data_IF_922174880506
#
_entry.id   IF_922174880506
#
_cell.length_a   1.000
_cell.length_b   1.000
_cell.length_c   1.000
_cell.angle_alpha   90.00
_cell.angle_beta   90.00
_cell.angle_gamma   90.00
#
_symmetry.space_group_name_H-M   'P 1'
#
loop_
_entity.id
_entity.type
_entity.pdbx_description
1 polymer ?
#
# COMPACT_ATOMS: atom_id res chain seq x y z
N UNK A 1 3.61 -10.72 1.45
CA UNK A 1 3.56 -10.93 0.22
C UNK A 1 2.54 -12.06 -0.69
N UNK A 2 2.64 -13.36 0.23
CA UNK A 2 2.25 -14.80 -0.07
C UNK A 2 1.07 -14.54 -0.48
N UNK A 3 0.24 -13.99 0.28
CA UNK A 3 -0.88 -13.66 0.07
C UNK A 3 -1.13 -13.04 -0.95
N UNK A 4 -0.49 -12.35 -1.47
CA UNK A 4 -1.22 -10.88 -2.92
C UNK A 4 -1.06 -12.38 -3.77
N UNK A 5 0.03 -13.21 -3.70
CA UNK A 5 0.73 -13.64 -4.76
C UNK A 5 -0.26 -14.90 -5.01
N UNK A 6 -0.56 -15.41 -4.36
CA UNK A 6 -1.61 -16.10 -3.79
C UNK A 6 -3.21 -16.06 -4.36
N UNK A 7 -3.69 -14.89 -3.99
CA UNK A 7 -5.10 -14.25 -3.82
C UNK A 7 -5.09 -13.46 -4.98
N UNK A 8 -4.63 -12.92 -5.50
CA UNK A 8 -4.70 -11.58 -6.34
C UNK A 8 -3.76 -11.02 -6.82
N UNK A 9 -3.63 -12.19 -8.06
CA UNK A 9 -2.75 -12.33 -8.98
C UNK A 9 -2.24 -10.99 -10.30
N UNK A 10 -3.50 -10.32 -10.49
CA UNK A 10 -3.11 -9.42 -11.16
C UNK A 10 -2.32 -8.01 -10.22
N UNK A 11 -3.00 -7.92 -9.02
CA UNK A 11 -3.05 -7.04 -8.26
C UNK A 11 -1.54 -7.17 -7.49
N UNK A 12 -1.00 -8.42 -7.72
CA UNK A 12 0.90 -8.88 -7.43
C UNK A 12 1.39 -8.76 -8.22
N UNK A 13 1.19 -8.90 -9.99
CA UNK A 13 1.98 -8.10 -11.01
C UNK A 13 2.15 -6.86 -10.85
N UNK A 14 0.99 -6.07 -10.46
CA UNK A 14 1.01 -4.47 -10.16
C UNK A 14 1.96 -3.77 -9.37
N UNK A 15 1.54 -4.52 -8.14
CA UNK A 15 2.54 -4.29 -7.10
C UNK A 15 4.44 -4.11 -7.13
N UNK A 16 4.29 -5.34 -8.23
CA UNK A 16 5.69 -5.28 -8.46
C UNK A 16 6.57 -4.50 -8.97
N UNK A 17 5.76 -3.95 -10.33
CA UNK A 17 6.28 -3.24 -11.54
C UNK A 17 6.09 -1.68 -10.33
N UNK A 18 4.76 -1.28 -9.34
CA UNK A 18 5.09 -0.16 -8.90
C UNK A 18 6.75 -0.22 -7.84
N UNK A 19 6.84 -1.33 -6.97
CA UNK A 19 8.45 -1.47 -6.02
C UNK A 19 9.38 -1.00 -7.29
N UNK A 20 9.23 -1.45 -8.51
CA UNK A 20 10.33 -1.22 -9.17
C UNK A 20 10.48 -0.02 -9.64
N UNK A 21 8.85 0.52 -9.91
CA UNK A 21 9.31 2.54 -10.01
C UNK A 21 9.48 3.11 -8.51
N UNK A 22 9.50 2.39 -7.34
CA UNK A 22 9.80 3.34 -6.29
C UNK A 22 11.46 3.30 -6.30
N UNK A 23 11.75 2.67 -6.95
CA UNK A 23 13.49 2.41 -7.01
C UNK A 23 13.69 3.69 -7.60
N UNK A 24 13.14 3.69 -8.81
CA UNK A 24 13.28 4.98 -9.81
C UNK A 24 12.89 6.11 -9.32
N UNK A 25 12.22 6.28 -8.64
CA UNK A 25 11.51 7.29 -7.63
C UNK A 25 12.40 8.15 -6.85
N UNK A 26 12.94 7.02 -5.87
CA UNK A 26 14.25 7.19 -5.40
C UNK A 26 15.20 7.81 -5.97
N UNK A 27 15.79 7.37 -6.91
CA UNK A 27 16.70 8.23 -7.42
C UNK A 27 16.45 9.29 -8.79
N UNK A 28 15.13 9.96 -8.27
CA UNK A 28 14.95 11.14 -9.12
C UNK A 28 14.51 10.81 -10.45
N UNK A 29 14.34 9.47 -11.08
CA UNK A 29 13.72 9.22 -12.25
C UNK A 29 12.28 9.18 -12.81
N UNK A 30 11.70 10.19 -11.67
CA UNK A 30 10.55 10.78 -12.54
C UNK A 30 9.44 10.03 -13.14
N UNK A 31 10.30 10.53 -14.18
CA UNK A 31 9.44 10.03 -16.09
C UNK A 31 9.01 8.63 -15.75
N UNK A 32 10.52 7.56 -15.91
CA UNK A 32 10.22 6.14 -15.84
C UNK A 32 9.45 5.53 -14.85
N UNK A 33 9.07 6.34 -13.44
CA UNK A 33 7.82 5.91 -12.44
C UNK A 33 6.91 6.12 -12.90
N UNK A 34 6.49 7.47 -13.47
CA UNK A 34 5.24 7.29 -14.25
C UNK A 34 5.22 6.35 -15.48
N UNK A 35 5.92 6.64 -15.67
CA UNK A 35 5.92 5.22 -17.15
C UNK A 35 5.42 4.26 -16.69
N UNK A 36 6.17 3.45 -14.93
CA UNK A 36 5.88 2.40 -14.63
C UNK A 36 4.55 2.51 -14.20
N UNK A 37 4.01 3.08 -13.51
CA UNK A 37 2.58 3.43 -12.81
C UNK A 37 1.50 2.78 -14.01
N UNK A 38 1.94 3.75 -15.31
CA UNK A 38 0.67 3.70 -16.10
C UNK A 38 0.77 2.14 -16.46
N UNK A 39 1.96 1.73 -16.84
CA UNK A 39 2.12 -0.01 -17.37
C UNK A 39 1.67 -1.08 -16.15
N UNK A 40 1.82 -0.28 -14.71
CA UNK A 40 1.32 -0.85 -13.62
C UNK A 40 -0.70 -1.00 -13.69
N UNK A 41 -0.80 0.09 -13.99
CA UNK A 41 -2.57 0.14 -14.37
C UNK A 41 -3.07 -1.09 -15.28
N UNK A 42 -2.65 -1.50 -16.34
CA UNK A 42 -2.93 -2.08 -17.25
C UNK A 42 -2.93 -3.41 -16.79
N UNK A 43 -1.74 -3.91 -15.68
CA UNK A 43 -2.31 -4.97 -15.39
C UNK A 43 -3.85 -5.06 -14.38
N UNK A 44 -3.91 -3.82 -13.04
CA UNK A 44 -4.73 -3.88 -12.05
C UNK A 44 -4.89 -1.92 -11.93
N UNK A 45 -6.34 -1.77 -12.95
CA UNK A 45 -6.52 -0.45 -12.78
C UNK A 45 -6.57 0.52 -11.42
N UNK A 46 -6.99 0.13 -10.25
CA UNK A 46 -6.63 1.07 -9.02
C UNK A 46 -5.14 1.19 -8.57
N UNK A 47 -3.63 0.42 -9.00
CA UNK A 47 -3.04 0.67 -9.09
C UNK A 47 -2.27 2.36 -9.45
N UNK A 48 -3.23 2.65 -10.53
CA UNK A 48 -3.00 3.94 -10.68
C UNK A 48 -2.91 4.76 -9.66
N UNK A 49 -3.31 5.11 -8.55
CA UNK A 49 -3.38 5.43 -7.46
C UNK A 49 -2.22 5.99 -7.29
N UNK A 50 -0.93 4.96 -7.35
CA UNK A 50 0.43 5.40 -6.63
C UNK A 50 1.47 6.55 -7.74
N UNK A 51 0.10 7.04 -8.36
CA UNK A 51 0.94 8.55 -8.89
C UNK A 51 1.13 9.20 -8.18
N UNK A 52 -0.11 9.54 -7.06
CA UNK A 52 -0.43 10.77 -5.84
C UNK A 52 1.17 10.90 -5.47
N UNK A 53 2.38 9.80 -5.46
CA UNK A 53 3.55 9.87 -4.53
C UNK A 53 4.58 10.42 -5.75
N UNK A 54 4.03 11.25 -7.08
CA UNK A 54 4.94 12.51 -7.43
C UNK A 54 4.42 13.61 -6.96
N UNK A 55 2.92 14.19 -6.46
CA UNK A 55 2.61 15.01 -5.80
C UNK A 55 3.40 16.01 -4.99
N UNK A 56 4.33 15.65 -4.14
CA UNK A 56 5.22 16.66 -3.39
C UNK A 56 6.50 17.12 -4.02
N UNK A 57 6.78 16.23 -5.44
CA UNK A 57 8.18 16.36 -5.69
C UNK A 57 7.50 17.61 -7.01
N UNK A 58 6.64 17.90 -7.07
CA UNK A 58 6.17 19.09 -7.76
C UNK A 58 5.14 20.22 -6.87
N UNK A 59 5.27 20.56 -5.50
CA UNK A 59 4.68 20.68 -4.61
C UNK A 59 5.93 21.86 -4.04
N UNK A 60 7.32 21.71 -4.31
CA UNK A 60 8.68 22.11 -3.39
C UNK A 60 9.10 23.34 -3.89
N UNK A 61 8.38 23.69 -5.44
CA UNK A 61 8.68 24.55 -5.94
C UNK A 61 8.49 26.13 -5.54
N UNK A 62 9.28 26.53 -5.10
CA UNK A 62 9.17 28.00 -4.18
C UNK A 62 8.11 29.10 -4.66
N UNK A 63 7.51 29.46 -5.70
CA UNK A 63 6.30 29.80 -6.16
C UNK A 63 4.94 29.83 -5.36
N UNK A 64 4.71 30.86 -4.50
CA UNK A 64 3.64 30.43 -3.08
C UNK A 64 2.47 30.30 -4.23
N UNK A 65 2.18 31.06 -5.19
CA UNK A 65 0.50 30.68 -6.05
C UNK A 65 0.34 29.50 -6.16
N UNK A 66 1.02 28.92 -6.43
CA UNK A 66 1.66 27.11 -6.93
C UNK A 66 1.21 26.43 -5.92
N UNK A 67 1.43 26.65 -4.88
CA UNK A 67 1.12 25.74 -3.40
C UNK A 67 -0.48 25.33 -2.58
N UNK A 68 -1.27 26.03 -2.68
CA UNK A 68 -2.33 25.89 -2.62
C UNK A 68 -3.41 25.62 -4.21
N UNK A 69 -2.60 26.19 -5.36
CA UNK A 69 -3.12 25.81 -6.61
C UNK A 69 -2.83 24.01 -6.54
N UNK A 70 -1.42 23.76 -6.18
CA UNK A 70 -1.23 22.93 -6.81
C UNK A 70 -1.61 21.17 -5.23
N UNK A 71 -2.33 21.72 -4.32
CA UNK A 71 -3.24 21.04 -3.13
C UNK A 71 -4.67 21.09 -3.52
N UNK A 72 -4.79 22.13 -4.15
CA UNK A 72 -6.53 21.70 -5.16
C UNK A 72 -5.97 20.37 -6.15
N UNK A 73 -5.11 21.17 -6.82
CA UNK A 73 -4.83 19.98 -8.03
C UNK A 73 -4.54 18.60 -7.50
N UNK A 74 -3.91 18.47 -6.86
CA UNK A 74 -3.80 16.95 -6.08
C UNK A 74 -5.16 16.32 -5.20
N UNK A 75 -6.01 17.14 -5.32
CA UNK A 75 -7.61 17.03 -4.41
C UNK A 75 -8.25 16.55 -5.56
N UNK A 76 -8.60 17.63 -6.73
CA UNK A 76 -8.94 17.70 -8.03
C UNK A 76 -8.24 16.62 -8.71
N UNK A 77 -6.84 15.93 -8.64
CA UNK A 77 -6.40 14.88 -9.65
C UNK A 77 -6.99 13.66 -8.59
N UNK A 78 -7.06 13.57 -7.57
CA UNK A 78 -7.57 12.37 -6.74
C UNK A 78 -9.08 12.13 -6.92
N UNK A 79 -9.58 13.12 -6.83
CA UNK A 79 -11.61 13.59 -6.90
C UNK A 79 -11.48 13.47 -8.66
N UNK A 80 -10.94 13.78 -9.67
CA UNK A 80 -11.31 13.34 -10.51
C UNK A 80 -10.48 11.99 -11.37
N UNK A 81 -9.71 11.36 -10.74
CA UNK A 81 -9.28 9.68 -10.53
C UNK A 81 -10.47 9.00 -9.37
N UNK A 82 -11.24 9.84 -9.12
CA UNK A 82 -12.38 8.78 -8.37
C UNK A 82 -13.30 9.16 -9.03
N UNK A 83 -13.53 10.29 -9.37
CA UNK A 83 -15.14 10.06 -10.44
C UNK A 83 -15.25 9.71 -11.42
N UNK A 84 -14.58 9.92 -12.56
CA UNK A 84 -13.38 9.37 -14.05
C UNK A 84 -13.41 7.66 -13.83
N UNK A 85 -13.42 7.39 -12.49
CA UNK A 85 -13.75 5.56 -12.08
C UNK A 85 -14.85 5.16 -11.56
N UNK A 86 -15.12 6.24 -10.58
CA UNK A 86 -16.55 5.81 -9.98
C UNK A 86 -17.74 5.94 -11.13
N UNK A 87 -17.75 6.19 -12.12
CA UNK A 87 -18.70 6.51 -12.74
C UNK A 87 -18.85 5.26 -14.07
N UNK A 88 -18.17 4.71 -14.13
CA UNK A 88 -17.60 4.02 -15.49
C UNK A 88 -17.71 2.51 -14.35
N UNK A 89 -17.04 2.14 -13.69
CA UNK A 89 -16.95 0.96 -12.15
C UNK A 89 -18.57 0.93 -11.87
N UNK A 90 -18.72 2.45 -11.40
CA UNK A 90 -20.11 1.68 -10.42
C UNK A 90 -21.41 1.47 -10.87
N UNK A 91 -21.55 1.12 -12.15
CA UNK A 91 -22.84 0.55 -12.75
C UNK A 91 -22.75 -0.91 -12.08
N UNK A 92 -21.34 -1.34 -12.64
CA UNK A 92 -20.74 -3.02 -12.50
C UNK A 92 -20.59 -3.63 -10.88
N UNK A 93 -19.80 -2.48 -10.19
CA UNK A 93 -19.22 -2.62 -8.84
C UNK A 93 -20.62 -2.49 -7.94
N UNK A 94 -21.34 -1.67 -8.03
CA UNK A 94 -22.41 -1.48 -6.85
C UNK A 94 -23.02 -2.80 -7.44
N UNK A 95 -23.75 -3.27 -8.51
CA UNK A 95 -24.41 -4.10 -9.07
C UNK A 95 -23.75 -5.53 -7.78
N UNK A 96 -22.24 -5.84 -7.99
CA UNK A 96 -21.85 -6.93 -7.51
C UNK A 96 -21.71 -6.92 -6.38
N UNK A 97 -21.02 -5.77 -5.35
CA UNK A 97 -20.30 -5.13 -4.12
C UNK A 97 -21.47 -5.16 -3.33
N UNK A 98 -22.36 -4.42 -3.86
CA UNK A 98 -23.32 -3.65 -3.17
C UNK A 98 -24.70 -3.81 -3.22
N UNK A 99 -25.34 -4.49 -4.26
CA UNK A 99 -26.49 -4.95 -4.43
C UNK A 99 -26.97 -6.19 -4.06
N UNK A 100 -25.73 -7.29 -4.52
CA UNK A 100 -26.09 -9.35 -4.64
C UNK A 100 -24.93 -9.49 -3.60
N UNK A 101 -24.15 -8.94 -2.97
CA UNK A 101 -23.15 -9.70 -1.90
C UNK A 101 -22.59 -8.33 -1.87
N UNK A 102 -22.74 -7.99 0.06
CA UNK A 102 -22.56 -7.34 0.78
C UNK A 102 -21.03 -8.50 1.62
N UNK A 103 -20.08 -8.59 0.73
CA UNK A 103 -18.67 -8.90 0.71
C UNK A 103 -18.19 -7.73 1.43
N UNK A 104 -18.12 -8.09 2.79
CA UNK A 104 -16.94 -7.02 3.53
C UNK A 104 -15.90 -8.01 3.95
N UNK A 105 -14.33 -7.09 3.25
CA UNK A 105 -13.40 -7.95 3.72
C UNK A 105 -12.92 -8.40 4.91
N UNK A 106 -13.06 -9.16 5.31
CA UNK A 106 -12.50 -10.00 6.88
C UNK A 106 -11.22 -9.09 6.73
N UNK A 107 -10.26 -9.53 6.05
CA UNK A 107 -9.28 -8.85 6.13
C UNK A 107 -8.37 -7.85 6.61
N UNK A 108 -9.64 -6.63 6.31
CA UNK A 108 -9.50 -5.13 5.82
C UNK A 108 -8.40 -4.34 6.93
N UNK A 109 -9.24 -4.64 8.18
CA UNK A 109 -8.75 -4.27 9.57
C UNK A 109 -7.42 -4.42 9.49
N UNK A 110 -7.04 -6.18 9.87
CA UNK A 110 -5.48 -6.71 9.78
C UNK A 110 -4.56 -5.73 9.09
N UNK A 111 -5.22 -5.83 7.37
CA UNK A 111 -4.29 -4.93 6.48
C UNK A 111 -4.38 -3.64 6.66
N UNK A 112 -5.16 -2.54 6.81
CA UNK A 112 -4.91 -1.76 7.36
C UNK A 112 -4.39 -1.23 8.52
N UNK A 113 -3.93 -2.39 9.59
CA UNK A 113 -2.76 -2.28 10.69
C UNK A 113 -1.77 -2.19 10.13
N UNK A 114 -1.40 -3.88 9.88
CA UNK A 114 -0.32 -3.56 8.97
C UNK A 114 0.10 -2.69 8.35
N UNK A 115 -0.21 -1.32 7.27
CA UNK A 115 0.10 -0.62 7.02
C UNK A 115 0.27 0.83 7.73
N UNK A 116 -0.58 0.64 8.26
CA UNK A 116 -0.65 1.93 9.63
C UNK A 116 0.27 1.72 10.57
N UNK A 117 0.61 0.88 11.24
CA UNK A 117 1.17 0.96 12.45
C UNK A 117 3.01 1.24 12.31
N UNK A 118 3.86 0.32 10.68
CA UNK A 118 4.53 1.18 10.16
C UNK A 118 5.02 2.26 9.88
N UNK A 119 3.67 2.77 9.09
CA UNK A 119 3.73 4.11 8.82
C UNK A 119 3.66 5.15 10.08
N UNK A 120 2.77 5.19 11.57
CA UNK A 120 3.18 5.76 12.31
C UNK A 120 4.51 5.87 13.00
N UNK A 121 5.16 4.90 13.17
CA UNK A 121 6.22 4.78 13.05
C UNK A 121 7.73 5.12 12.55
N UNK A 122 7.29 5.11 10.79
CA UNK A 122 8.05 5.79 9.84
C UNK A 122 7.96 7.51 10.60
N UNK A 123 6.98 7.86 10.92
CA UNK A 123 6.81 9.13 11.03
C UNK A 123 7.35 9.91 12.16
N UNK A 124 7.41 8.91 13.39
CA UNK A 124 7.94 9.47 14.77
C UNK A 124 9.39 9.30 14.64
N UNK A 125 9.64 7.91 14.16
CA UNK A 125 10.92 7.50 14.91
C UNK A 125 11.89 7.36 13.37
N UNK A 126 11.49 7.76 12.06
CA UNK A 126 12.30 7.69 11.31
C UNK A 126 13.21 8.54 10.23
N UNK A 127 13.12 9.56 11.40
CA UNK A 127 14.30 10.47 11.40
C UNK A 127 15.48 10.11 11.75
N UNK A 128 15.65 8.63 12.27
CA UNK A 128 17.22 7.75 13.14
C UNK A 128 17.60 7.34 11.69
N UNK A 129 16.39 6.99 10.45
CA UNK A 129 17.15 6.16 9.52
C UNK A 129 18.07 7.31 8.39
N UNK A 130 19.40 6.70 8.03
CA UNK A 130 20.28 7.81 6.84
C UNK A 130 19.77 7.83 5.88
N UNK A 131 18.17 8.16 5.55
CA UNK A 131 17.68 8.34 4.14
C UNK A 131 17.85 9.61 3.56
N UNK A 132 17.95 9.33 2.15
CA UNK A 132 18.49 10.50 1.44
C UNK A 132 16.85 11.35 0.97
N UNK A 133 17.08 12.55 0.26
CA UNK A 133 15.76 13.38 0.47
C UNK A 133 14.32 12.61 -0.22
N UNK A 134 14.63 12.29 -1.33
CA UNK A 134 13.92 11.66 -2.30
C UNK A 134 13.46 10.21 -1.68
N UNK A 135 14.07 9.54 -0.63
CA UNK A 135 13.41 8.61 0.35
C UNK A 135 12.78 8.91 1.11
N UNK A 136 12.77 9.94 1.84
CA UNK A 136 12.06 10.60 3.15
C UNK A 136 10.62 11.02 2.61
N UNK A 137 10.84 11.90 1.31
CA UNK A 137 9.29 12.04 0.85
C UNK A 137 8.53 10.89 0.35
N UNK A 138 9.17 9.87 -0.42
CA UNK A 138 8.69 8.67 -0.48
C UNK A 138 7.38 8.13 0.40
N UNK A 139 8.93 7.82 1.78
CA UNK A 139 8.07 6.96 2.85
C UNK A 139 7.21 7.76 3.57
N UNK A 140 7.51 9.18 3.74
CA UNK A 140 6.31 10.35 4.05
C UNK A 140 5.28 10.39 3.60
N UNK A 141 5.40 9.90 2.00
CA UNK A 141 4.20 10.28 1.62
C UNK A 141 3.02 8.84 1.89
N UNK A 142 3.85 7.62 1.49
CA UNK A 142 3.12 6.37 1.96
C UNK A 142 2.51 6.21 3.10
N UNK A 143 3.13 6.89 3.82
CA UNK A 143 2.99 6.58 5.73
C UNK A 143 1.58 7.79 5.96
N UNK A 144 1.34 8.95 4.86
CA UNK A 144 0.28 9.93 4.99
C UNK A 144 -0.81 8.96 4.63
N UNK A 145 -0.63 9.03 2.99
CA UNK A 145 -1.44 7.95 2.49
C UNK A 145 -2.32 6.63 3.45
N UNK A 146 -1.18 5.89 3.93
CA UNK A 146 -1.58 4.42 4.68
C UNK A 146 -3.02 5.30 6.02
N UNK A 147 -2.52 6.32 6.50
CA UNK A 147 -3.40 6.73 7.70
C UNK A 147 -4.64 7.34 6.84
N UNK A 148 -4.17 7.62 6.12
CA UNK A 148 -5.69 8.68 5.33
C UNK A 148 -6.63 7.42 5.15
N UNK A 149 -5.98 6.28 4.89
CA UNK A 149 -7.48 4.99 4.80
C UNK A 149 -7.82 4.58 5.94
N UNK A 150 -8.01 5.04 6.88
CA UNK A 150 -8.67 5.23 8.31
C UNK A 150 -9.81 6.03 8.22
N UNK A 151 -10.19 7.41 8.05
CA UNK A 151 -10.97 7.57 7.67
C UNK A 151 -12.03 7.03 6.78
N UNK A 152 -11.16 6.96 6.02
CA UNK A 152 -11.83 6.67 4.34
C UNK A 152 -12.59 4.99 4.27
N UNK A 153 -11.95 4.20 5.29
CA UNK A 153 -12.76 2.93 5.81
C UNK A 153 -13.91 3.26 6.30
N UNK A 154 -14.30 4.27 7.32
CA UNK A 154 -15.52 5.05 7.79
C UNK A 154 -16.70 5.61 6.84
N UNK A 155 -16.05 6.22 6.04
CA UNK A 155 -16.99 6.82 4.35
C UNK A 155 -17.59 6.14 3.64
N UNK A 156 -16.60 5.21 3.43
CA UNK A 156 -16.43 4.31 1.65
C UNK A 156 -17.74 3.57 2.27
N UNK A 157 -18.21 3.16 1.45
CA UNK A 157 -19.66 2.12 0.66
C UNK A 157 -18.79 0.64 1.05
N UNK A 158 -17.80 0.43 0.87
CA UNK A 158 -17.15 -0.63 0.55
C UNK A 158 -16.12 -1.28 1.51
N UNK A 159 -15.92 -1.90 1.94
CA UNK A 159 -14.21 -2.18 2.72
C UNK A 159 -13.46 -2.95 2.00
N UNK A 160 -14.07 -3.59 0.93
CA UNK A 160 -13.05 -4.38 -0.25
C UNK A 160 -12.18 -2.91 -1.10
N UNK A 161 -12.81 -1.87 -0.80
CA UNK A 161 -12.04 -0.53 -1.56
C UNK A 161 -11.16 -0.86 -1.05
N UNK A 162 -11.19 -0.68 0.32
CA UNK A 162 -10.01 -0.17 1.47
C UNK A 162 -9.24 -0.89 1.33
N UNK A 163 -9.64 -2.17 1.50
CA UNK A 163 -8.48 -3.44 1.87
C UNK A 163 -7.67 -3.52 0.46
N UNK A 164 -7.81 -3.60 -0.88
CA UNK A 164 -6.98 -3.18 -2.45
C UNK A 164 -6.56 -2.11 -1.65
N UNK A 165 -7.16 -0.89 -1.58
CA UNK A 165 -5.96 0.32 -1.29
C UNK A 165 -5.07 0.27 -0.77
N UNK A 166 -4.86 -0.17 0.91
CA UNK A 166 -4.04 -0.92 1.75
C UNK A 166 -2.89 -1.60 0.86
N UNK A 167 -3.46 -2.37 -0.21
CA UNK A 167 -2.28 -3.21 -0.27
C UNK A 167 -0.95 -2.55 -1.14
N UNK A 168 -1.58 -1.37 -1.82
CA UNK A 168 -0.47 -0.71 -2.23
C UNK A 168 0.02 0.15 -1.44
N UNK A 169 -0.05 0.20 0.14
CA UNK A 169 0.88 1.03 1.24
C UNK A 169 1.55 -0.45 1.47
N UNK A 170 1.86 -1.84 1.47
CA UNK A 170 2.25 -2.52 1.49
C UNK A 170 4.00 -2.56 1.83
N UNK A 171 4.46 -1.71 0.98
CA UNK A 171 6.00 -1.30 0.73
C UNK A 171 6.74 -0.65 2.22
N UNK A 172 5.88 0.13 2.37
CA UNK A 172 5.75 0.59 3.96
C UNK A 172 6.01 -0.60 5.11
N UNK A 173 5.45 -1.34 5.24
CA UNK A 173 5.80 -2.68 6.26
C UNK A 173 6.66 -2.77 6.01
N UNK A 174 7.13 -3.49 4.98
CA UNK A 174 8.59 -4.14 4.46
C UNK A 174 9.64 -3.26 4.83
N UNK A 175 9.84 -2.23 4.39
CA UNK A 175 10.66 -1.04 4.51
C UNK A 175 10.84 -0.39 5.85
N UNK A 176 9.66 -0.54 6.95
CA UNK A 176 9.93 -0.45 8.58
C UNK A 176 10.19 -1.46 8.85
N UNK A 177 9.77 -3.01 8.62
CA UNK A 177 10.19 -3.87 9.50
C UNK A 177 11.92 -4.56 9.28
N UNK A 178 12.09 -4.60 7.85
CA UNK A 178 13.81 -4.38 7.66
C UNK A 178 14.56 -3.41 8.48
N UNK A 179 14.15 -2.52 8.69
CA UNK A 179 15.27 -0.91 9.44
C UNK A 179 14.66 -1.37 10.67
N UNK A 180 13.94 -1.53 11.78
CA UNK A 180 13.00 -1.90 12.89
C UNK A 180 14.48 -1.67 13.71
N UNK A 181 16.06 -2.32 13.95
CA UNK A 181 16.67 -2.45 14.68
C UNK A 181 17.16 -1.03 14.77
N UNK A 182 17.22 -0.23 13.32
CA UNK A 182 18.13 0.55 13.91
C UNK A 182 17.05 2.18 13.56
N UNK A 183 15.99 2.29 13.75
CA UNK A 183 14.73 3.29 14.58
C UNK A 183 14.96 2.88 16.29
N UNK A 184 15.66 2.32 16.14
CA UNK A 184 16.29 2.13 17.88
C UNK A 184 14.60 2.63 18.95
N UNK A 185 14.07 1.82 18.20
CA UNK A 185 12.37 1.66 19.33
C UNK A 185 12.80 1.33 20.76
N UNK A 186 13.62 -0.30 20.43
CA UNK A 186 13.69 -0.76 21.84
C UNK A 186 14.83 -1.06 22.25
N UNK A 187 15.64 -0.74 23.76
CA UNK A 187 17.07 -0.73 24.25
C UNK A 187 17.03 -2.66 23.88
N UNK A 188 16.90 -2.92 22.79
CA UNK A 188 16.92 -4.74 22.60
C UNK A 188 17.98 -4.73 21.95
N UNK A 189 18.77 -5.92 21.81
CA UNK A 189 19.98 -6.31 20.54
C UNK A 189 19.10 -6.64 19.82
N UNK A 190 20.00 -5.92 18.33
CA UNK A 190 19.63 -6.33 17.15
C UNK A 190 19.08 -7.60 16.87
N UNK A 191 19.45 -8.85 17.42
CA UNK A 191 19.35 -9.93 17.11
C UNK A 191 17.65 -10.48 17.69
N UNK A 192 17.65 -9.85 18.49
CA UNK A 192 16.15 -10.31 19.60
C UNK A 192 14.99 -9.44 18.96
N UNK A 193 15.30 -8.37 18.00
CA UNK A 193 14.63 -7.19 17.15
C UNK A 193 13.93 -7.86 15.99
N UNK A 194 15.42 -8.56 15.50
CA UNK A 194 14.69 -9.51 14.27
C UNK A 194 14.42 -10.55 14.28
N UNK A 195 14.22 -11.35 15.48
CA UNK A 195 13.63 -12.67 16.09
C UNK A 195 12.34 -12.74 15.89
N UNK A 196 12.21 -11.39 17.01
CA UNK A 196 10.78 -10.60 16.81
C UNK A 196 9.61 -10.84 15.48
N UNK A 197 10.02 -10.13 14.33
CA UNK A 197 10.09 -10.03 13.26
C UNK A 197 9.76 -10.98 12.35
N UNK A 198 10.44 -12.07 12.59
CA UNK A 198 10.45 -13.61 11.81
C UNK A 198 9.42 -14.01 12.39
N UNK A 199 9.53 -13.96 13.81
CA UNK A 199 8.26 -14.43 14.78
C UNK A 199 6.80 -14.16 14.31
N UNK A 200 6.45 -12.70 14.13
CA UNK A 200 5.28 -12.36 14.12
C UNK A 200 5.32 -12.54 12.12
N UNK A 201 6.39 -12.21 11.34
CA UNK A 201 5.83 -13.36 10.04
C UNK A 201 5.10 -14.39 9.79
N UNK A 202 6.01 -15.39 10.78
CA UNK A 202 5.60 -16.88 11.18
C UNK A 202 3.90 -16.93 11.34
N UNK A 203 4.00 -16.22 12.47
CA UNK A 203 2.64 -16.31 13.28
C UNK A 203 1.10 -15.47 12.42
N UNK A 204 1.47 -14.28 11.58
CA UNK A 204 0.51 -13.82 10.92
C UNK A 204 0.09 -14.77 9.67
N UNK A 205 1.32 -15.79 8.97
CA UNK A 205 1.56 -16.41 7.70
C UNK A 205 0.54 -17.86 8.61
N UNK A 206 0.77 -18.68 9.43
CA UNK A 206 0.62 -19.74 10.37
C UNK A 206 -1.07 -19.25 10.42
N UNK A 207 -1.44 -18.54 11.17
CA UNK A 207 -3.14 -17.87 11.41
C UNK A 207 -3.85 -17.96 10.22
N UNK A 208 -3.44 -17.37 8.87
CA UNK A 208 -3.78 -16.93 7.32
C UNK A 208 -4.10 -18.46 6.96
N UNK A 209 -3.03 -19.26 6.98
CA UNK A 209 -3.20 -20.77 6.22
C UNK A 209 -4.29 -21.69 7.04
N UNK A 210 -4.01 -21.65 8.35
CA UNK A 210 -5.03 -22.60 9.14
C UNK A 210 -6.14 -22.00 9.46
N UNK A 211 -6.71 -20.49 9.57
CA UNK A 211 -7.77 -20.23 10.27
C UNK A 211 -8.51 -18.94 9.43
N UNK A 212 -7.68 -18.86 8.17
CA UNK A 212 -7.96 -18.16 6.99
C UNK A 212 -9.38 -18.64 6.72
N UNK A 213 -10.45 -17.66 6.08
CA UNK A 213 -11.61 -18.11 5.54
C UNK A 213 -11.50 -18.81 4.43
N UNK A 214 -10.67 -18.63 3.68
CA UNK A 214 -10.53 -19.22 2.57
C UNK A 214 -9.35 -21.15 2.88
N UNK A 215 -8.97 -20.88 4.11
CA UNK A 215 -8.28 -21.83 4.71
C UNK A 215 -8.73 -23.41 3.96
N UNK A 216 -9.74 -23.54 3.73
CA UNK A 216 -10.18 -24.82 3.27
C UNK A 216 -9.84 -25.46 1.85
N UNK A 217 -9.87 -24.44 1.32
CA UNK A 217 -9.39 -24.35 -0.53
C UNK A 217 -7.95 -24.17 -0.58
N UNK A 218 -7.22 -24.39 -0.04
CA UNK A 218 -5.79 -23.74 -0.06
C UNK A 218 -5.22 -25.11 -0.13
N UNK A 219 -5.32 -26.71 -0.58
CA UNK A 219 -4.82 -27.98 -0.68
C UNK A 219 -3.26 -27.67 -1.43
N UNK A 220 -2.62 -28.84 -1.05
CA UNK A 220 -1.41 -29.27 -1.30
C UNK A 220 -1.42 -28.91 -2.77
N UNK A 221 -0.94 -28.79 -3.38
CA UNK A 221 -0.25 -28.44 -4.67
C UNK A 221 -0.28 -30.15 -5.17
N UNK A 222 -0.93 -31.25 -5.95
CA UNK A 222 -0.93 -32.56 -6.15
C UNK A 222 -0.16 -32.30 -7.31
N UNK A 223 1.18 -32.50 -7.10
CA UNK A 223 2.71 -32.32 -8.28
C UNK A 223 2.88 -33.47 -8.13
N UNK A 224 3.26 -34.54 -9.20
CA UNK A 224 3.76 -35.72 -8.75
C UNK A 224 5.39 -35.73 -7.90
N UNK A 225 5.22 -34.77 -7.42
CA UNK A 225 6.40 -35.09 -5.79
C UNK A 225 6.16 -35.03 -4.87
N UNK A 226 4.74 -34.83 -4.47
CA UNK A 226 4.03 -35.09 -3.35
C UNK A 226 2.07 -35.27 -3.28
#
# INVERSE_FOLDING_TARGET
MIVIGMGYTRQSVALGILMIGLVFLSQGKKLIYLLLNIFASLFHLPSIVAVFLLAPYYISSPKFINKISKIIISFLFAGTLYLAFVEKFIGQYIRFYITEYQRSSSGVYIRLFMVVFPSILFLLLGKNLQLNKNQIIIWKSISFYSLSLIPLLIISPSSTIIDRLALYALPIMIFILSNLPELKFAKLRRKYINLSVVLMAFLIQFVWLNYGSTSRGWIPYQNILF
#
